data_IF_703292463917
#
_entry.id   IF_703292463917
#
_cell.length_a   1.000
_cell.length_b   1.000
_cell.length_c   1.000
_cell.angle_alpha   90.00
_cell.angle_beta   90.00
_cell.angle_gamma   90.00
#
_symmetry.space_group_name_H-M   'P 1'
#
loop_
_entity.id
_entity.type
_entity.pdbx_description
1 polymer ?
#
# COMPACT_ATOMS: atom_id res chain seq x y z
N UNK A 1 8.95 -20.30 35.07
CA UNK A 1 10.54 -20.11 35.33
C UNK A 1 11.01 -19.63 34.33
N UNK A 2 10.43 -19.86 32.82
CA UNK A 2 11.41 -19.45 31.41
C UNK A 2 11.54 -18.34 31.21
N UNK A 3 10.38 -17.16 31.61
CA UNK A 3 10.80 -15.70 31.37
C UNK A 3 11.80 -14.82 32.19
N UNK A 4 11.73 -15.56 33.31
CA UNK A 4 13.10 -14.72 34.42
C UNK A 4 14.57 -15.33 33.57
N UNK A 5 14.44 -16.01 32.80
CA UNK A 5 15.74 -16.82 32.43
C UNK A 5 16.23 -15.44 30.99
N UNK A 6 15.06 -15.56 30.31
CA UNK A 6 15.32 -14.51 29.53
C UNK A 6 15.73 -12.74 29.36
N UNK A 7 14.42 -12.12 30.39
CA UNK A 7 14.80 -11.11 31.70
C UNK A 7 16.52 -10.97 31.90
N UNK A 8 17.38 -11.60 32.19
CA UNK A 8 18.46 -11.72 32.76
C UNK A 8 19.25 -12.45 31.37
N UNK A 9 19.26 -13.02 30.34
CA UNK A 9 19.98 -12.70 29.07
C UNK A 9 19.87 -11.53 28.56
N UNK A 10 18.71 -10.58 28.85
CA UNK A 10 18.62 -9.58 28.20
C UNK A 10 19.69 -8.35 29.09
N UNK A 11 20.09 -9.00 30.02
CA UNK A 11 20.87 -7.26 30.83
C UNK A 11 22.44 -7.60 30.18
N UNK A 12 22.45 -7.37 28.84
CA UNK A 12 23.65 -6.47 28.32
C UNK A 12 24.02 -5.43 29.23
N UNK A 13 25.23 -5.80 30.13
CA UNK A 13 25.96 -4.58 30.50
C UNK A 13 26.48 -3.43 29.20
N UNK A 14 25.87 -1.99 29.15
CA UNK A 14 26.52 -1.62 28.37
C UNK A 14 28.43 -0.79 28.87
N UNK A 15 29.28 -1.35 27.61
CA UNK A 15 30.50 -0.81 27.64
C UNK A 15 30.14 0.75 26.67
N UNK A 16 30.63 1.97 27.80
CA UNK A 16 30.70 3.16 26.81
C UNK A 16 31.50 3.37 25.86
N UNK A 17 30.89 2.50 24.52
CA UNK A 17 31.52 2.73 23.10
C UNK A 17 31.30 3.88 22.23
N UNK A 18 32.09 4.87 22.39
CA UNK A 18 31.90 5.79 21.32
C UNK A 18 31.28 4.99 19.98
N UNK A 19 29.97 5.42 19.49
CA UNK A 19 29.18 5.13 18.37
C UNK A 19 30.18 5.13 17.14
N UNK A 20 30.99 4.22 16.31
CA UNK A 20 31.22 4.52 14.77
C UNK A 20 29.95 5.09 14.62
N UNK A 21 29.93 6.40 13.40
CA UNK A 21 29.17 6.55 12.32
C UNK A 21 29.36 5.77 11.32
N UNK A 22 27.83 5.10 11.18
CA UNK A 22 27.37 3.83 10.38
C UNK A 22 27.71 4.68 9.27
N UNK A 23 28.67 3.57 8.20
CA UNK A 23 29.03 4.25 7.19
C UNK A 23 27.32 4.40 6.39
N UNK A 24 27.01 5.70 6.02
CA UNK A 24 25.62 5.63 4.91
C UNK A 24 25.77 4.54 3.97
N UNK A 25 24.63 3.64 4.68
CA UNK A 25 24.64 2.49 3.83
C UNK A 25 23.77 2.87 1.98
N UNK A 26 24.97 3.60 1.26
CA UNK A 26 23.85 3.72 -0.22
C UNK A 26 23.37 2.77 -0.59
N UNK A 27 21.90 2.47 -0.88
CA UNK A 27 21.30 1.46 -1.51
C UNK A 27 21.61 1.26 -3.13
N UNK A 28 21.73 0.31 -3.23
CA UNK A 28 22.79 -0.51 -4.12
C UNK A 28 21.38 -0.54 -5.17
N UNK A 29 19.84 -0.32 -4.89
CA UNK A 29 18.77 -0.31 -6.22
C UNK A 29 18.58 1.40 -6.17
N UNK A 30 18.53 1.61 -7.52
CA UNK A 30 18.89 2.96 -7.80
C UNK A 30 17.05 2.95 -8.11
N UNK A 31 16.08 4.24 -7.95
CA UNK A 31 14.61 3.89 -8.07
C UNK A 31 14.54 4.51 -9.42
N UNK A 32 13.81 3.89 -10.60
CA UNK A 32 13.79 4.35 -11.76
C UNK A 32 12.61 5.84 -11.76
N UNK A 33 12.09 5.61 -10.67
CA UNK A 33 10.76 6.58 -10.66
C UNK A 33 9.63 6.63 -11.46
N UNK A 34 9.60 5.39 -12.12
CA UNK A 34 8.65 4.80 -12.98
C UNK A 34 7.50 3.99 -12.26
N UNK A 35 6.02 4.52 -11.60
CA UNK A 35 5.59 3.82 -11.49
C UNK A 35 4.41 3.31 -12.42
N UNK A 36 3.63 1.75 -11.84
CA UNK A 36 2.78 1.36 -13.17
C UNK A 36 1.70 0.94 -11.60
N UNK A 37 0.50 1.88 -12.02
CA UNK A 37 -0.66 1.42 -11.17
C UNK A 37 -1.83 0.26 -12.01
N UNK A 38 -1.74 -0.47 -10.74
CA UNK A 38 -2.45 -1.96 -11.16
C UNK A 38 -3.87 -1.55 -10.96
N UNK A 39 -4.87 -1.37 -12.00
CA UNK A 39 -6.17 -0.73 -12.40
C UNK A 39 -7.16 -1.90 -11.33
N UNK A 40 -7.14 -3.14 -11.50
CA UNK A 40 -7.62 -4.03 -10.67
C UNK A 40 -7.82 -4.18 -9.10
N UNK A 41 -6.69 -3.47 -8.43
CA UNK A 41 -6.94 -2.90 -7.13
C UNK A 41 -7.29 -2.11 -6.39
N UNK A 42 -8.16 -1.44 -7.53
CA UNK A 42 -8.99 0.05 -6.95
C UNK A 42 -10.19 -0.90 -5.77
N UNK A 43 -9.90 0.04 -4.71
CA UNK A 43 -10.47 -0.22 -3.65
C UNK A 43 -11.94 1.28 -3.09
N UNK A 44 -12.57 1.34 -2.75
CA UNK A 44 -13.31 2.54 -2.61
C UNK A 44 -13.80 2.22 -1.01
N UNK A 45 -13.25 2.92 0.12
CA UNK A 45 -13.75 2.78 1.87
C UNK A 45 -14.55 4.14 2.13
N UNK A 46 -15.49 3.35 2.61
CA UNK A 46 -16.27 4.79 3.38
C UNK A 46 -16.78 4.08 4.52
N UNK A 47 -17.24 4.83 5.70
CA UNK A 47 -18.47 4.35 6.87
C UNK A 47 -19.58 4.32 6.28
N UNK A 48 -20.52 3.56 6.63
CA UNK A 48 -22.02 3.51 6.45
C UNK A 48 -22.62 3.25 7.38
N UNK A 49 -23.76 3.02 7.51
CA UNK A 49 -25.07 3.40 9.01
C UNK A 49 -24.53 1.81 9.43
N UNK A 50 -24.07 0.84 8.67
CA UNK A 50 -23.56 -0.78 9.00
C UNK A 50 -22.30 -0.63 9.55
N UNK A 51 -21.51 0.44 9.16
CA UNK A 51 -19.86 0.33 9.72
C UNK A 51 -19.51 0.28 8.59
N UNK A 52 -17.56 -0.22 8.09
CA UNK A 52 -17.07 0.77 7.45
C UNK A 52 -17.29 -0.74 6.17
N UNK A 53 -17.08 -0.06 5.20
CA UNK A 53 -17.69 -0.83 3.84
C UNK A 53 -16.41 -0.57 2.79
N UNK A 54 -15.95 -1.74 2.42
CA UNK A 54 -14.53 -1.59 1.16
C UNK A 54 -15.28 -2.39 0.32
N UNK A 55 -15.41 -1.03 -1.31
CA UNK A 55 -15.46 -2.41 -2.24
C UNK A 55 -14.00 -2.04 -3.10
N UNK A 56 -14.10 -3.37 -3.70
CA UNK A 56 -12.88 -3.87 -3.97
C UNK A 56 -13.53 -4.49 -6.07
N UNK A 57 -12.05 -4.28 -7.20
CA UNK A 57 -12.31 -4.64 -8.07
C UNK A 57 -13.07 -3.82 -8.68
N UNK A 58 -12.94 -2.88 -9.05
CA UNK A 58 -13.91 -1.48 -9.29
C UNK A 58 -13.09 -1.21 -10.78
N UNK A 59 -13.96 -0.48 -11.69
CA UNK A 59 -13.77 -0.11 -12.82
C UNK A 59 -13.51 1.54 -12.45
N UNK A 60 -12.37 2.09 -12.52
CA UNK A 60 -12.15 3.69 -12.60
C UNK A 60 -13.43 4.31 -13.45
N UNK A 61 -13.67 3.93 -14.39
CA UNK A 61 -15.06 4.79 -15.45
C UNK A 61 -16.03 4.62 -14.55
N UNK A 62 -16.46 3.54 -13.54
CA UNK A 62 -17.49 3.41 -13.04
C UNK A 62 -17.86 4.46 -11.47
N UNK A 63 -16.45 4.93 -11.40
CA UNK A 63 -16.18 4.84 -10.18
C UNK A 63 -17.39 6.39 -9.56
N UNK A 64 -17.44 7.35 -10.61
CA UNK A 64 -18.27 9.05 -10.48
C UNK A 64 -19.72 7.85 -10.10
N UNK A 65 -20.26 7.41 -10.70
CA UNK A 65 -21.77 6.57 -10.88
C UNK A 65 -21.51 6.15 -9.65
N UNK A 66 -20.69 4.90 -9.14
CA UNK A 66 -21.22 4.54 -7.90
C UNK A 66 -21.16 5.62 -7.00
N UNK A 67 -19.76 6.82 -6.83
CA UNK A 67 -20.08 7.46 -5.89
C UNK A 67 -21.54 8.20 -5.62
N UNK A 68 -21.90 8.66 -6.70
CA UNK A 68 -23.11 9.34 -6.90
C UNK A 68 -24.28 8.12 -6.34
N UNK A 69 -24.19 6.87 -6.80
CA UNK A 69 -25.30 6.30 -6.37
C UNK A 69 -25.01 5.66 -4.91
N UNK A 70 -24.25 5.63 -4.20
CA UNK A 70 -24.36 5.88 -2.70
C UNK A 70 -24.68 7.27 -2.07
N UNK A 71 -24.17 8.24 -3.03
CA UNK A 71 -24.51 9.47 -2.13
C UNK A 71 -25.95 9.58 -2.06
N UNK A 72 -27.06 8.88 -3.27
CA UNK A 72 -28.60 9.23 -2.85
C UNK A 72 -29.02 8.24 -1.99
N UNK A 73 -28.48 7.24 -1.78
CA UNK A 73 -29.28 6.09 -1.11
C UNK A 73 -30.05 7.08 0.36
N UNK A 74 -30.75 6.46 0.65
CA UNK A 74 -31.89 7.03 1.48
C UNK A 74 -31.03 7.09 3.21
N UNK A 75 -31.34 7.80 3.68
CA UNK A 75 -30.38 8.07 4.93
C UNK A 75 -30.59 6.81 5.90
N UNK A 76 -31.61 6.10 5.81
CA UNK A 76 -32.27 4.64 6.56
C UNK A 76 -31.70 4.05 6.34
N UNK A 77 -30.95 3.81 4.91
CA UNK A 77 -30.50 2.40 4.28
C UNK A 77 -28.89 1.86 4.69
N UNK A 78 -29.06 0.63 4.94
CA UNK A 78 -27.85 0.08 5.92
C UNK A 78 -26.11 0.43 5.06
N UNK A 79 -26.37 0.43 3.97
CA UNK A 79 -25.31 1.37 2.88
C UNK A 79 -24.89 2.71 2.88
N UNK A 80 -25.67 3.52 3.26
CA UNK A 80 -26.32 5.08 3.17
C UNK A 80 -24.73 5.22 4.14
N UNK A 81 -24.05 6.41 3.41
CA UNK A 81 -22.92 7.23 3.72
C UNK A 81 -23.33 7.64 5.28
N UNK A 82 -22.37 7.21 6.16
CA UNK A 82 -22.85 7.36 7.59
C UNK A 82 -23.17 9.23 7.92
N UNK A 83 -23.78 9.82 8.39
CA UNK A 83 -24.14 10.87 8.99
C UNK A 83 -23.78 11.12 10.58
N UNK A 84 -22.82 11.83 11.05
CA UNK A 84 -22.40 11.79 12.58
C UNK A 84 -22.29 13.54 12.65
N UNK A 85 -23.16 13.94 13.23
CA UNK A 85 -23.34 15.26 13.47
C UNK A 85 -23.71 16.79 12.48
N UNK A 86 -24.14 15.72 11.73
CA UNK A 86 -24.60 16.64 10.34
C UNK A 86 -23.61 16.62 9.30
N UNK A 87 -22.52 15.63 9.26
CA UNK A 87 -21.25 15.21 8.51
C UNK A 87 -21.01 14.09 8.07
N UNK A 88 -21.69 13.75 7.09
CA UNK A 88 -21.12 12.77 6.24
C UNK A 88 -19.89 12.37 5.81
N UNK A 89 -19.42 11.38 6.21
CA UNK A 89 -18.76 10.24 6.23
C UNK A 89 -17.42 10.51 4.83
N UNK A 90 -16.39 10.88 5.16
CA UNK A 90 -15.25 10.59 3.50
C UNK A 90 -15.84 9.40 2.87
N UNK A 91 -15.29 9.83 1.34
CA UNK A 91 -15.05 8.52 0.67
C UNK A 91 -13.11 8.57 0.57
N UNK A 92 -12.90 7.31 0.73
CA UNK A 92 -11.72 7.09 0.13
C UNK A 92 -11.42 6.09 -1.26
N UNK A 93 -10.64 6.78 -1.91
CA UNK A 93 -10.28 5.69 -3.07
C UNK A 93 -8.69 5.47 -2.91
N UNK A 94 -8.23 4.11 -3.50
CA UNK A 94 -6.60 3.74 -2.96
C UNK A 94 -6.94 2.83 -4.39
N UNK A 95 -5.48 2.79 -4.21
CA UNK A 95 -4.77 1.90 -5.69
C UNK A 95 -3.33 1.24 -5.57
N UNK A 96 -3.11 0.36 -5.90
CA UNK A 96 -1.76 -0.06 -5.55
C UNK A 96 -1.18 -0.31 -6.64
N UNK A 97 0.18 0.14 -6.87
CA UNK A 97 1.20 0.15 -8.01
C UNK A 97 2.46 -0.17 -8.10
N UNK A 98 3.51 -0.43 -8.70
CA UNK A 98 4.66 -0.97 -8.89
C UNK A 98 5.68 -0.36 -9.20
N UNK A 99 6.65 -0.24 -8.71
CA UNK A 99 8.04 0.48 -9.41
C UNK A 99 9.31 -0.23 -9.66
N UNK A 100 9.86 -0.03 -11.09
CA UNK A 100 11.14 -0.77 -10.85
C UNK A 100 12.56 -0.09 -10.42
N UNK A 101 13.46 -0.69 -9.71
CA UNK A 101 14.69 -0.71 -9.18
C UNK A 101 15.87 -1.09 -9.91
N UNK A 102 17.08 -0.56 -10.42
CA UNK A 102 17.95 -0.99 -10.98
C UNK A 102 18.71 -1.04 -10.37
N UNK A 103 20.41 -2.09 -10.78
CA UNK A 103 21.31 -2.18 -9.92
C UNK A 103 22.08 -2.73 -11.22
N UNK A 104 23.29 -2.05 -11.14
CA UNK A 104 24.50 -2.41 -12.85
C UNK A 104 23.46 -3.34 -14.04
N UNK A 105 23.11 -4.35 -13.48
CA UNK A 105 22.35 -5.80 -14.97
C UNK A 105 21.17 -5.61 -14.38
N UNK A 106 20.91 -5.71 -13.01
CA UNK A 106 19.52 -6.59 -12.52
C UNK A 106 18.62 -5.45 -12.49
N UNK A 107 17.39 -5.90 -12.59
CA UNK A 107 16.12 -4.81 -12.55
C UNK A 107 15.20 -5.64 -11.76
N UNK A 108 14.82 -4.97 -10.57
CA UNK A 108 14.03 -5.97 -9.72
C UNK A 108 12.43 -5.19 -9.95
N UNK A 109 11.65 -5.55 -9.26
CA UNK A 109 9.80 -5.16 -9.32
C UNK A 109 10.03 -4.98 -7.99
N UNK A 110 9.13 -3.71 -7.25
CA UNK A 110 8.82 -3.41 -5.85
C UNK A 110 7.43 -3.06 -5.70
N UNK A 111 6.50 -4.03 -5.16
CA UNK A 111 5.25 -3.35 -5.03
C UNK A 111 5.26 -1.96 -4.05
N UNK A 112 3.63 -1.14 -4.13
CA UNK A 112 4.03 0.37 -3.50
C UNK A 112 2.28 -0.07 -3.01
N UNK A 113 2.04 -0.29 -1.95
CA UNK A 113 0.61 -0.23 -1.38
C UNK A 113 0.23 0.74 -1.31
N UNK A 114 -1.31 1.55 -1.32
CA UNK A 114 -1.94 2.37 -1.83
C UNK A 114 -0.93 3.84 -2.62
N UNK A 115 -0.51 3.12 -3.31
CA UNK A 115 0.37 4.22 -4.67
C UNK A 115 -0.17 5.30 -5.15
N UNK A 116 -1.61 5.48 -5.36
CA UNK A 116 -2.42 6.49 -5.80
C UNK A 116 -3.32 6.32 -4.13
N UNK A 117 -3.68 7.16 -3.58
CA UNK A 117 -4.64 7.44 -2.52
C UNK A 117 -5.76 9.08 -2.86
N UNK A 118 -6.39 8.84 -3.66
CA UNK A 118 -7.39 10.05 -3.20
C UNK A 118 -8.58 9.75 -1.74
N UNK A 119 -8.40 10.67 -1.33
CA UNK A 119 -9.47 10.88 0.51
C UNK A 119 -9.61 12.31 0.15
N UNK A 120 -11.25 12.67 0.84
CA UNK A 120 -11.98 13.68 1.09
C UNK A 120 -12.67 13.67 2.32
N UNK A 121 -12.85 14.63 2.58
CA UNK A 121 -13.41 14.85 3.91
C UNK A 121 -14.94 15.41 3.43
N UNK A 122 -15.42 15.15 2.45
CA UNK A 122 -17.14 15.43 1.82
C UNK A 122 -17.00 14.69 0.91
N UNK A 123 -18.53 13.83 1.04
CA UNK A 123 -18.93 13.04 -0.46
C UNK A 123 -18.90 13.72 -1.90
N UNK A 124 -18.58 14.79 -1.85
CA UNK A 124 -18.83 15.70 -2.98
C UNK A 124 -17.26 16.11 -3.50
N UNK A 125 -16.14 15.59 -2.67
CA UNK A 125 -14.85 16.17 -3.39
C UNK A 125 -14.28 17.25 -3.10
N UNK A 126 -15.45 18.49 -2.64
CA UNK A 126 -15.24 19.71 -2.33
C UNK A 126 -13.25 19.77 -1.35
N UNK A 127 -13.26 18.90 -0.56
CA UNK A 127 -11.90 18.80 0.17
C UNK A 127 -11.63 17.92 0.02
N UNK A 128 -10.91 17.46 -1.34
CA UNK A 128 -10.72 15.82 -1.38
C UNK A 128 -8.75 16.42 -1.63
N UNK A 129 -8.10 15.13 -1.41
CA UNK A 129 -6.83 15.42 -1.52
C UNK A 129 -6.08 13.58 -2.60
N UNK A 130 -5.61 13.84 -3.37
CA UNK A 130 -4.90 12.95 -3.73
C UNK A 130 -3.42 12.91 -3.49
N UNK A 131 -2.93 11.85 -3.02
CA UNK A 131 -1.69 11.41 -2.78
C UNK A 131 -1.31 10.28 -3.92
N UNK A 132 -0.49 10.50 -4.44
CA UNK A 132 0.69 9.72 -5.19
C UNK A 132 1.68 9.10 -4.85
N UNK A 133 2.53 8.26 -4.59
CA UNK A 133 3.60 7.47 -3.62
C UNK A 133 4.39 6.43 -4.29
N UNK A 134 5.96 7.50 -4.34
CA UNK A 134 7.09 7.00 -5.18
C UNK A 134 7.78 5.83 -4.46
N UNK A 135 8.64 5.05 -5.18
CA UNK A 135 9.40 3.85 -4.06
C UNK A 135 10.46 4.19 -3.30
N UNK A 136 11.25 5.98 -3.26
CA UNK A 136 12.11 6.26 -2.43
C UNK A 136 11.79 6.23 -1.15
N UNK A 137 10.56 5.93 -0.98
CA UNK A 137 9.69 5.84 0.58
C UNK A 137 9.53 4.78 1.49
N UNK A 138 9.93 3.45 0.11
CA UNK A 138 9.50 2.18 1.23
C UNK A 138 11.25 1.85 1.57
N UNK A 139 12.03 2.63 1.36
CA UNK A 139 13.76 1.85 1.70
C UNK A 139 13.82 2.25 3.44
N UNK A 140 13.18 2.11 4.19
CA UNK A 140 13.43 1.49 5.53
C UNK A 140 12.21 2.13 6.15
N UNK A 141 10.81 0.77 6.16
CA UNK A 141 10.00 0.59 6.90
C UNK A 141 10.40 -0.18 7.97
N UNK A 142 11.66 0.11 8.25
CA UNK A 142 12.18 -0.68 9.94
C UNK A 142 11.74 0.11 10.97
N UNK A 143 10.62 -0.36 11.31
CA UNK A 143 10.14 -0.37 12.55
C UNK A 143 10.87 1.01 13.76
N UNK A 144 12.66 0.62 13.85
CA UNK A 144 13.37 1.49 14.62
C UNK A 144 13.84 2.78 14.03
N UNK A 145 13.27 3.41 12.78
CA UNK A 145 13.80 4.52 11.78
C UNK A 145 12.82 5.98 11.57
N UNK A 146 12.83 6.57 12.90
CA UNK A 146 11.65 7.30 12.84
C UNK A 146 12.25 8.79 11.79
N UNK A 147 11.85 8.75 10.29
CA UNK A 147 12.06 9.86 9.80
C UNK A 147 11.68 10.83 10.01
N UNK A 148 11.85 11.54 11.01
CA UNK A 148 11.01 13.21 11.40
C UNK A 148 11.80 14.10 10.70
N UNK A 149 10.91 15.10 9.94
CA UNK A 149 11.53 15.60 9.51
C UNK A 149 12.05 16.45 8.25
N UNK A 150 11.18 15.75 6.78
CA UNK A 150 11.72 15.55 5.45
C UNK A 150 10.72 15.86 4.50
N UNK A 151 10.45 16.69 3.35
CA UNK A 151 9.43 16.84 2.68
C UNK A 151 9.26 15.66 2.35
N UNK A 152 8.72 14.62 2.28
CA UNK A 152 8.71 13.20 1.83
C UNK A 152 8.89 12.91 0.69
N UNK A 153 10.41 12.80 0.14
CA UNK A 153 10.28 12.57 -1.38
C UNK A 153 10.42 11.46 -1.97
N UNK A 154 9.64 11.73 -2.70
CA UNK A 154 8.60 10.74 -3.67
C UNK A 154 7.00 10.71 -3.45
N UNK A 155 6.76 11.33 -2.57
CA UNK A 155 5.24 11.84 -2.30
C UNK A 155 4.78 12.76 -3.30
N UNK A 156 3.64 13.01 -3.93
CA UNK A 156 3.40 14.24 -4.98
C UNK A 156 1.40 14.36 -4.02
N UNK A 157 1.00 15.36 -3.57
CA UNK A 157 0.06 15.42 -3.01
C UNK A 157 -0.52 16.68 -3.80
N UNK A 158 -1.99 16.73 -4.36
CA UNK A 158 -2.71 17.34 -4.96
C UNK A 158 -3.79 17.36 -3.97
N UNK A 159 -4.21 18.97 -3.91
CA UNK A 159 -5.76 19.18 -3.04
C UNK A 159 -6.44 19.52 -4.30
N UNK A 160 -7.86 19.54 -3.54
CA UNK A 160 -8.88 19.91 -4.61
C UNK A 160 -9.15 19.34 -6.24
N UNK A 161 -8.77 18.18 -6.03
CA UNK A 161 -8.68 16.89 -7.45
C UNK A 161 -9.96 16.44 -7.12
N UNK A 162 -10.76 16.16 -8.59
CA UNK A 162 -11.95 15.25 -8.61
C UNK A 162 -11.42 14.15 -8.70
N UNK A 163 -12.64 13.29 -9.02
CA UNK A 163 -12.61 11.69 -9.48
C UNK A 163 -11.67 11.72 -10.86
N UNK A 164 -12.46 12.32 -11.46
CA UNK A 164 -12.30 12.13 -13.24
C UNK A 164 -10.76 12.78 -13.24
N UNK A 165 -10.14 14.03 -12.38
CA UNK A 165 -8.68 14.34 -12.34
C UNK A 165 -8.04 13.04 -12.09
N UNK A 166 -8.00 12.84 -11.12
CA UNK A 166 -7.09 11.62 -10.25
C UNK A 166 -7.06 10.37 -11.39
N UNK A 167 -8.52 10.04 -11.28
CA UNK A 167 -8.43 8.66 -12.91
C UNK A 167 -7.70 8.95 -14.06
N UNK A 168 -7.85 10.36 -14.48
CA UNK A 168 -7.14 10.86 -15.98
C UNK A 168 -5.53 10.67 -15.47
N UNK A 169 -5.47 11.14 -14.21
CA UNK A 169 -3.62 10.94 -14.05
C UNK A 169 -3.00 9.69 -13.93
N UNK A 170 -3.46 8.48 -13.66
CA UNK A 170 -3.26 7.14 -13.29
C UNK A 170 -3.26 6.48 -14.87
N UNK A 171 -4.33 6.81 -15.67
CA UNK A 171 -4.35 6.59 -16.98
C UNK A 171 -2.97 7.51 -17.55
N UNK A 172 -2.79 8.32 -17.89
CA UNK A 172 -1.59 9.59 -18.31
C UNK A 172 -0.45 8.92 -18.15
N UNK A 173 -0.21 8.19 -16.33
CA UNK A 173 0.86 7.77 -15.75
C UNK A 173 0.97 6.24 -16.09
N UNK A 174 0.17 5.13 -15.81
CA UNK A 174 0.37 3.95 -16.94
C UNK A 174 0.36 3.91 -18.59
N UNK A 175 -0.13 5.14 -18.96
CA UNK A 175 0.44 5.15 -20.79
C UNK A 175 2.16 5.39 -20.89
N UNK A 176 2.37 6.43 -20.04
CA UNK A 176 4.16 6.10 -20.24
C UNK A 176 4.89 5.28 -19.81
N UNK A 177 4.56 3.97 -19.21
CA UNK A 177 5.08 3.02 -18.79
C UNK A 177 5.15 2.24 -20.49
N UNK A 178 6.49 1.29 -20.73
CA UNK A 178 6.45 0.54 -22.03
C UNK A 178 6.37 -0.62 -21.96
N UNK A 179 5.46 -1.46 -22.64
CA UNK A 179 5.04 -2.38 -23.15
C UNK A 179 6.07 -3.53 -22.39
N UNK A 180 7.07 -3.79 -22.14
CA UNK A 180 8.54 -4.66 -21.62
C UNK A 180 8.46 -4.39 -20.47
N UNK A 181 8.23 -3.63 -19.82
CA UNK A 181 8.15 -3.07 -18.60
C UNK A 181 6.87 -3.71 -17.75
N UNK A 182 5.59 -3.24 -18.57
CA UNK A 182 4.32 -3.98 -18.07
C UNK A 182 4.48 -5.53 -18.29
N UNK A 183 4.68 -5.93 -19.43
CA UNK A 183 4.93 -7.55 -19.32
C UNK A 183 5.95 -8.54 -18.30
N UNK A 184 6.30 -7.76 -17.44
CA UNK A 184 7.25 -8.41 -16.54
C UNK A 184 7.03 -7.72 -15.17
N UNK A 185 5.53 -6.89 -15.03
CA UNK A 185 4.48 -7.18 -13.89
C UNK A 185 3.57 -8.26 -13.82
N UNK A 186 4.12 -9.90 -13.45
CA UNK A 186 3.72 -10.60 -13.05
C UNK A 186 2.56 -10.97 -12.06
N UNK A 187 2.03 -9.51 -11.69
CA UNK A 187 0.91 -8.97 -10.53
C UNK A 187 -0.25 -9.09 -10.99
N UNK A 188 -1.05 -9.90 -11.47
CA UNK A 188 -2.67 -10.00 -11.81
C UNK A 188 -3.42 -10.21 -10.58
N UNK A 189 -4.75 -10.25 -10.86
CA UNK A 189 -5.64 -10.64 -9.75
C UNK A 189 -5.39 -11.72 -9.16
N UNK A 190 -5.38 -12.56 -10.34
CA UNK A 190 -5.32 -14.29 -9.41
C UNK A 190 -4.20 -14.80 -8.62
N UNK A 191 -3.25 -13.86 -8.43
CA UNK A 191 -1.94 -13.36 -7.78
C UNK A 191 -2.44 -13.18 -6.56
N UNK A 192 -3.53 -12.73 -6.36
CA UNK A 192 -4.26 -12.32 -4.82
C UNK A 192 -5.64 -13.39 -4.24
N UNK A 193 -5.49 -14.37 -5.09
CA UNK A 193 -6.28 -15.12 -4.69
C UNK A 193 -5.96 -17.00 -3.71
N UNK A 194 -4.34 -16.74 -3.54
CA UNK A 194 -3.84 -17.17 -2.18
C UNK A 194 -3.31 -16.58 -1.93
N UNK A 195 -2.91 -16.80 -0.58
CA UNK A 195 -1.87 -15.91 0.43
C UNK A 195 -0.66 -16.22 0.24
N UNK A 196 -0.08 -17.77 -0.67
CA UNK A 196 0.97 -18.04 -1.41
C UNK A 196 1.47 -18.93 -2.77
N UNK A 197 2.31 -18.63 -3.34
CA UNK A 197 2.64 -18.87 -4.57
C UNK A 197 2.73 -20.25 -4.25
N UNK A 198 2.20 -21.51 -5.51
CA UNK A 198 2.58 -23.12 -5.46
C UNK A 198 3.63 -23.58 -5.04
N UNK A 199 4.93 -22.80 -5.18
CA UNK A 199 5.81 -22.97 -4.79
C UNK A 199 6.36 -22.71 -3.48
N UNK A 200 5.58 -21.72 -2.50
CA UNK A 200 5.77 -20.75 -1.36
C UNK A 200 5.12 -21.99 -0.42
N UNK A 201 3.68 -22.51 -0.93
CA UNK A 201 3.05 -23.36 -0.38
C UNK A 201 3.74 -24.74 -0.28
N UNK A 202 4.70 -25.27 -1.46
CA UNK A 202 5.15 -26.34 -1.22
C UNK A 202 6.33 -26.48 -0.32
N UNK A 203 6.98 -25.07 -0.32
CA UNK A 203 8.00 -25.18 0.62
C UNK A 203 7.66 -25.12 2.50
N UNK A 204 6.54 -24.15 2.25
CA UNK A 204 5.83 -23.89 3.89
C UNK A 204 5.71 -25.53 4.20
N UNK A 205 4.59 -26.09 3.33
CA UNK A 205 4.27 -27.91 3.72
C UNK A 205 5.87 -28.88 4.03
N UNK A 206 6.52 -28.36 3.27
CA UNK A 206 7.76 -29.40 3.84
C UNK A 206 8.62 -28.56 4.84
N UNK A 207 8.49 -27.35 5.56
CA UNK A 207 9.09 -27.25 6.26
C UNK A 207 8.50 -27.54 7.62
N UNK A 208 7.21 -27.47 7.55
CA UNK A 208 6.25 -28.15 8.63
C UNK A 208 6.19 -29.29 8.96
N UNK A 209 6.63 -30.13 7.93
CA UNK A 209 6.87 -31.76 7.79
C UNK A 209 8.09 -31.95 8.64
N UNK A 210 9.01 -31.50 7.94
CA UNK A 210 10.82 -31.35 8.71
C UNK A 210 10.24 -31.23 10.17
N UNK A 211 9.68 -30.05 10.55
CA UNK A 211 9.22 -29.46 12.17
C UNK A 211 8.75 -31.08 13.20
N UNK A 212 7.73 -31.40 12.52
CA UNK A 212 6.56 -32.20 12.64
C UNK A 212 7.19 -33.86 13.32
N UNK A 213 8.63 -34.25 12.11
CA UNK A 213 9.22 -35.41 12.43
C UNK A 213 10.25 -35.30 13.34
N UNK A 214 11.06 -33.72 14.07
CA UNK A 214 11.94 -33.33 14.67
C UNK A 214 11.65 -33.37 16.04
N UNK A 215 10.02 -33.21 16.21
CA UNK A 215 9.04 -32.85 17.71
C UNK A 215 8.68 -34.42 17.81
N UNK A 216 8.88 -35.34 16.74
CA UNK A 216 8.72 -36.90 17.64
C UNK A 216 9.81 -37.91 17.67
N UNK A 217 10.96 -37.19 17.33
CA UNK A 217 12.08 -37.54 17.97
C UNK A 217 12.59 -36.87 18.91
#
# INVERSE_FOLDING_TARGET
>A
MFLKKIKQALKIDKPNETIPEKPQTISLWEDTGKVFYIENTLKLTYESNSGSITLEKLSMQALPDLINNISLLPENSPLAIKNTANQKSAFNISLCGVTWQKNANATRIKAIPDAALLRSQTACFSKSQAIFRHATLLEHDDLLTSSLIQPKAGQFIYNRITVEQFTQQIKIANKRISEDLRKKVLINQDNFDSPFTEHESEEIERLIDINLQKKIT
#
